data_IF_959567481128
#
_entry.id   IF_959567481128
#
_cell.length_a   1.000
_cell.length_b   1.000
_cell.length_c   1.000
_cell.angle_alpha   90.00
_cell.angle_beta   90.00
_cell.angle_gamma   90.00
#
_symmetry.space_group_name_H-M   'P 1'
#
loop_
_entity.id
_entity.type
_entity.pdbx_description
1 polymer ?
#
# COMPACT_ATOMS: atom_id res chain seq x y z
N UNK A 1 -42.03 -6.63 -21.85
CA UNK A 1 -41.39 -5.84 -21.90
C UNK A 1 -41.47 -4.85 -21.34
N UNK A 2 -40.28 -4.50 -19.93
CA UNK A 2 -40.56 -3.03 -19.02
C UNK A 2 -39.65 -1.88 -20.01
N UNK A 3 -39.34 -0.71 -19.41
CA UNK A 3 -39.18 0.14 -19.91
C UNK A 3 -37.53 0.24 -20.21
N UNK A 4 -36.56 -0.60 -19.35
CA UNK A 4 -34.95 -0.61 -20.07
C UNK A 4 -35.35 -1.59 -21.12
N UNK A 5 -35.97 -2.67 -21.13
CA UNK A 5 -35.68 -3.39 -22.10
C UNK A 5 -36.41 -3.37 -23.61
N UNK A 6 -37.16 -2.41 -23.75
CA UNK A 6 -37.78 -1.40 -24.59
C UNK A 6 -36.82 -0.03 -24.82
N UNK A 7 -35.83 -0.01 -24.18
CA UNK A 7 -35.08 1.02 -24.60
C UNK A 7 -34.23 0.55 -25.10
N UNK A 8 -33.57 -0.44 -24.53
CA UNK A 8 -32.54 -1.32 -25.36
C UNK A 8 -32.94 -2.01 -26.94
N UNK A 9 -34.09 -2.17 -26.77
CA UNK A 9 -35.39 -2.59 -27.98
C UNK A 9 -34.52 -1.98 -29.24
N UNK A 10 -35.16 -0.89 -29.08
CA UNK A 10 -34.68 0.72 -29.76
C UNK A 10 -33.54 0.86 -30.19
N UNK A 11 -32.97 1.04 -29.33
CA UNK A 11 -31.46 1.24 -29.33
C UNK A 11 -30.42 0.25 -30.41
N UNK A 12 -30.89 -1.27 -30.10
CA UNK A 12 -30.39 -2.75 -30.84
C UNK A 12 -30.82 -1.94 -32.10
N UNK A 13 -32.63 -1.55 -32.72
CA UNK A 13 -32.83 -1.40 -33.66
C UNK A 13 -32.25 0.03 -34.59
N UNK A 14 -31.46 0.82 -34.20
CA UNK A 14 -30.81 1.45 -34.53
C UNK A 14 -31.34 3.19 -34.76
N UNK A 15 -32.38 3.30 -33.73
CA UNK A 15 -32.83 4.78 -33.74
C UNK A 15 -32.02 5.65 -32.41
N UNK A 16 -32.39 6.47 -32.72
CA UNK A 16 -31.48 7.83 -32.33
C UNK A 16 -31.93 7.65 -30.32
N UNK A 17 -30.71 8.16 -29.63
CA UNK A 17 -31.38 8.16 -28.18
C UNK A 17 -32.58 9.16 -27.71
N UNK A 18 -32.31 9.93 -28.20
CA UNK A 18 -33.79 10.98 -28.18
C UNK A 18 -34.89 10.04 -28.62
N UNK A 19 -35.36 9.76 -30.05
CA UNK A 19 -36.24 8.90 -30.35
C UNK A 19 -36.72 7.74 -29.37
N UNK A 20 -35.78 7.16 -29.13
CA UNK A 20 -36.13 6.25 -28.07
C UNK A 20 -36.73 6.20 -26.92
N UNK A 21 -35.87 7.90 -26.04
CA UNK A 21 -36.93 8.47 -24.59
C UNK A 21 -38.35 8.85 -24.92
N UNK A 22 -38.46 9.56 -26.11
CA UNK A 22 -40.13 9.72 -26.61
C UNK A 22 -40.83 8.35 -26.78
N UNK A 23 -40.31 7.67 -27.57
CA UNK A 23 -41.03 6.75 -27.90
C UNK A 23 -41.57 5.41 -26.66
N UNK A 24 -40.32 5.59 -25.63
CA UNK A 24 -40.80 4.70 -24.48
C UNK A 24 -41.38 5.36 -23.85
N UNK A 25 -41.43 6.63 -23.85
CA UNK A 25 -42.30 7.70 -22.82
C UNK A 25 -44.04 7.76 -23.17
N UNK A 26 -44.30 7.33 -24.87
CA UNK A 26 -45.37 7.27 -25.38
C UNK A 26 -45.99 5.74 -25.00
N UNK A 27 -44.58 4.94 -25.36
CA UNK A 27 -45.33 3.48 -25.17
C UNK A 27 -45.99 3.28 -23.77
N UNK A 28 -45.45 3.92 -22.87
CA UNK A 28 -45.67 3.94 -21.41
C UNK A 28 -47.10 4.54 -21.35
N UNK A 29 -47.73 5.49 -21.52
CA UNK A 29 -48.79 6.23 -21.67
C UNK A 29 -49.67 5.66 -22.20
N UNK A 30 -49.21 4.61 -23.59
CA UNK A 30 -50.46 3.67 -24.36
C UNK A 30 -50.42 2.67 -23.42
N UNK A 31 -49.53 2.17 -22.13
CA UNK A 31 -49.78 0.93 -21.41
C UNK A 31 -49.23 0.00 -22.41
N UNK A 32 -48.49 -0.02 -23.70
CA UNK A 32 -47.72 -1.21 -24.44
C UNK A 32 -46.32 -1.87 -23.50
N UNK A 33 -45.59 -0.72 -22.85
CA UNK A 33 -44.99 -1.62 -21.92
C UNK A 33 -45.10 -0.77 -19.99
N UNK A 34 -44.65 -1.53 -19.27
CA UNK A 34 -44.70 -1.66 -18.03
C UNK A 34 -43.69 -0.87 -17.59
N UNK A 35 -44.09 -0.36 -16.77
CA UNK A 35 -43.14 0.63 -15.66
C UNK A 35 -42.82 -0.41 -14.73
N UNK A 36 -41.49 -1.04 -14.40
CA UNK A 36 -40.91 -1.62 -13.16
C UNK A 36 -40.04 -0.81 -12.25
N UNK A 37 -40.36 -0.27 -11.40
CA UNK A 37 -39.53 0.56 -10.55
C UNK A 37 -38.34 -0.77 -9.72
N UNK A 38 -36.88 0.23 -10.19
CA UNK A 38 -35.90 -0.16 -10.05
C UNK A 38 -35.60 -0.73 -8.46
N UNK A 39 -35.40 -2.24 -8.90
CA UNK A 39 -35.16 -2.97 -7.79
C UNK A 39 -34.82 -4.53 -8.42
N UNK A 40 -34.67 -4.66 -9.26
CA UNK A 40 -34.52 -5.98 -9.84
C UNK A 40 -33.12 -6.21 -10.89
N UNK A 41 -32.10 -6.47 -10.55
CA UNK A 41 -31.43 -7.06 -11.46
C UNK A 41 -32.04 -8.28 -12.24
N UNK A 42 -32.61 -7.60 -13.32
CA UNK A 42 -33.52 -8.70 -14.36
C UNK A 42 -32.93 -8.58 -15.62
N UNK A 43 -32.48 -10.01 -16.49
CA UNK A 43 -32.01 -9.49 -17.58
C UNK A 43 -32.36 -8.90 -18.43
N UNK A 44 -31.72 -8.29 -19.52
CA UNK A 44 -31.35 -7.31 -20.13
C UNK A 44 -32.14 -7.89 -22.02
N UNK A 45 -32.26 -9.57 -21.28
CA UNK A 45 -32.38 -10.00 -22.76
C UNK A 45 -34.52 -10.24 -23.05
N UNK A 46 -34.65 -9.29 -23.77
CA UNK A 46 -36.08 -9.12 -24.40
C UNK A 46 -36.21 -10.59 -25.27
N UNK A 47 -36.98 -11.24 -24.84
CA UNK A 47 -37.83 -12.23 -25.91
C UNK A 47 -39.15 -11.95 -26.67
N UNK A 48 -39.27 -11.52 -27.90
CA UNK A 48 -40.35 -11.24 -28.57
C UNK A 48 -41.01 -12.50 -29.04
N UNK A 49 -42.32 -12.53 -28.68
CA UNK A 49 -43.30 -13.65 -28.78
C UNK A 49 -43.16 -13.87 -30.37
N UNK A 50 -43.26 -12.85 -31.49
CA UNK A 50 -44.49 -12.97 -32.59
C UNK A 50 -42.88 -12.24 -33.62
N UNK A 51 -42.62 -12.32 -34.39
CA UNK A 51 -41.87 -11.56 -35.43
C UNK A 51 -42.85 -10.46 -36.14
N UNK A 52 -44.57 -10.59 -36.00
CA UNK A 52 -45.46 -9.42 -36.32
C UNK A 52 -45.25 -8.19 -35.69
N UNK A 53 -45.00 -9.11 -33.96
CA UNK A 53 -45.12 -7.72 -32.77
C UNK A 53 -43.88 -7.05 -32.91
N UNK A 54 -42.65 -7.58 -33.45
CA UNK A 54 -41.59 -6.90 -33.56
C UNK A 54 -41.54 -5.43 -34.55
N UNK A 55 -41.93 -6.16 -35.60
CA UNK A 55 -42.41 -4.96 -36.69
C UNK A 55 -43.49 -3.97 -36.80
N UNK A 56 -44.97 -4.67 -36.03
CA UNK A 56 -45.31 -3.56 -35.38
C UNK A 56 -44.76 -2.92 -34.60
N UNK A 57 -44.01 -2.75 -33.52
CA UNK A 57 -43.19 -1.95 -32.65
C UNK A 57 -42.23 -1.35 -33.32
N UNK A 58 -41.48 -1.41 -34.46
CA UNK A 58 -40.84 -1.13 -34.90
C UNK A 58 -41.07 0.06 -36.08
N UNK A 59 -42.29 -0.23 -36.59
CA UNK A 59 -43.75 0.99 -37.40
C UNK A 59 -43.35 2.14 -36.24
N UNK A 60 -44.28 1.71 -35.51
CA UNK A 60 -44.83 2.45 -34.48
C UNK A 60 -43.76 3.71 -33.86
N UNK A 61 -42.04 2.89 -33.99
CA UNK A 61 -41.29 3.98 -33.39
C UNK A 61 -40.80 4.49 -34.68
N UNK A 62 -41.29 4.54 -36.06
CA UNK A 62 -40.88 5.50 -37.23
C UNK A 62 -39.78 4.34 -37.65
N UNK A 63 -39.45 3.60 -37.69
CA UNK A 63 -38.34 2.78 -38.19
C UNK A 63 -38.62 2.46 -39.61
N UNK A 64 -37.83 2.48 -40.54
CA UNK A 64 -38.35 2.27 -42.03
C UNK A 64 -38.56 0.97 -42.10
N UNK A 65 -39.34 0.56 -43.33
CA UNK A 65 -39.88 -1.26 -43.26
C UNK A 65 -38.69 -1.65 -43.73
N UNK A 66 -38.06 -1.16 -44.32
CA UNK A 66 -36.89 -1.59 -44.93
C UNK A 66 -35.83 -2.46 -43.95
N UNK A 67 -35.57 -0.91 -43.11
CA UNK A 67 -34.59 -1.30 -42.08
C UNK A 67 -34.88 -2.76 -40.46
N UNK A 68 -36.12 -1.61 -40.46
CA UNK A 68 -37.28 -2.80 -39.52
C UNK A 68 -37.01 -4.19 -39.59
N UNK A 69 -37.17 -4.60 -40.64
CA UNK A 69 -37.11 -5.83 -41.30
C UNK A 69 -35.78 -6.66 -41.06
N UNK A 70 -34.68 -6.02 -41.64
CA UNK A 70 -33.18 -6.43 -41.57
C UNK A 70 -33.07 -6.55 -40.06
N UNK A 71 -33.09 -6.04 -39.52
CA UNK A 71 -33.59 -5.96 -37.75
C UNK A 71 -33.50 -7.12 -37.32
N UNK A 72 -35.28 -7.51 -37.64
CA UNK A 72 -35.82 -8.76 -37.09
C UNK A 72 -35.07 -9.81 -37.47
N UNK A 73 -35.18 -10.02 -39.02
CA UNK A 73 -34.22 -11.03 -39.49
C UNK A 73 -32.84 -11.57 -38.80
N UNK A 74 -32.05 -10.82 -38.24
CA UNK A 74 -31.21 -10.48 -37.40
C UNK A 74 -31.22 -11.18 -36.19
N UNK A 75 -32.43 -10.68 -35.59
CA UNK A 75 -33.16 -11.21 -34.04
C UNK A 75 -33.72 -12.31 -33.95
N UNK A 76 -34.05 -12.98 -35.47
CA UNK A 76 -34.80 -14.60 -35.79
C UNK A 76 -33.50 -15.04 -35.44
N UNK A 77 -32.91 -15.08 -36.05
CA UNK A 77 -30.96 -16.12 -36.20
C UNK A 77 -30.54 -15.83 -34.32
N UNK A 78 -30.99 -14.58 -33.99
CA UNK A 78 -29.90 -14.25 -32.74
C UNK A 78 -30.93 -15.17 -31.76
N UNK A 79 -31.90 -15.79 -32.00
CA UNK A 79 -33.34 -16.39 -31.40
C UNK A 79 -33.99 -15.45 -30.07
N UNK A 80 -33.74 -14.58 -30.47
CA UNK A 80 -34.68 -13.29 -29.67
C UNK A 80 -36.00 -13.05 -29.56
N UNK A 81 -36.44 -14.13 -30.87
CA UNK A 81 -37.79 -13.88 -31.81
C UNK A 81 -38.38 -15.26 -31.41
N UNK A 82 -39.41 -15.90 -30.41
CA UNK A 82 -39.89 -17.30 -30.30
C UNK A 82 -40.52 -18.09 -31.43
N UNK A 83 -41.37 -17.20 -32.27
CA UNK A 83 -42.36 -17.75 -33.47
C UNK A 83 -42.55 -16.75 -34.61
N UNK A 84 -41.95 -17.09 -35.70
CA UNK A 84 -42.36 -16.72 -36.69
C UNK A 84 -43.65 -16.22 -37.20
N UNK A 85 -43.73 -15.27 -37.41
CA UNK A 85 -45.46 -14.75 -37.43
C UNK A 85 -46.65 -15.03 -38.94
N UNK A 86 -47.46 -15.50 -38.88
CA UNK A 86 -47.93 -15.35 -40.28
C UNK A 86 -48.46 -14.73 -41.24
N UNK A 87 -48.59 -13.28 -40.92
CA UNK A 87 -48.44 -11.63 -41.46
C UNK A 87 -47.86 -11.92 -43.25
N UNK A 88 -48.90 -11.53 -44.41
CA UNK A 88 -48.81 -11.80 -45.17
C UNK A 88 -47.41 -10.67 -45.68
N UNK A 89 -46.35 -9.73 -45.04
CA UNK A 89 -45.44 -8.98 -45.17
C UNK A 89 -44.40 -10.14 -44.90
N UNK A 90 -44.20 -11.20 -44.25
CA UNK A 90 -43.56 -12.33 -44.46
C UNK A 90 -43.17 -13.16 -45.27
N UNK A 91 -44.40 -13.32 -45.88
CA UNK A 91 -44.29 -14.38 -47.22
C UNK A 91 -44.09 -14.21 -48.33
N UNK A 92 -44.26 -12.51 -48.76
CA UNK A 92 -42.93 -11.69 -49.64
C UNK A 92 -41.65 -11.96 -49.58
N UNK A 93 -41.10 -12.12 -48.33
CA UNK A 93 -40.17 -12.37 -48.33
C UNK A 93 -38.90 -13.58 -47.72
N UNK A 94 -39.88 -14.46 -47.57
CA UNK A 94 -39.18 -15.75 -47.93
C UNK A 94 -38.94 -16.28 -49.29
N UNK A 95 -40.35 -15.96 -50.00
CA UNK A 95 -40.23 -15.92 -51.77
C UNK A 95 -38.81 -15.37 -52.32
N UNK A 96 -38.25 -14.12 -51.82
CA UNK A 96 -37.02 -13.62 -52.40
C UNK A 96 -35.96 -14.20 -52.25
N UNK A 97 -35.98 -15.18 -51.73
CA UNK A 97 -34.57 -16.11 -51.22
C UNK A 97 -34.71 -17.30 -52.29
N UNK A 98 -34.35 -17.45 -53.53
CA UNK A 98 -33.71 -17.76 -54.56
C UNK A 98 -32.47 -17.87 -54.26
N UNK A 99 -31.67 -18.82 -53.90
CA UNK A 99 -30.34 -19.17 -53.15
C UNK A 99 -30.04 -18.86 -51.78
N UNK A 100 -30.71 -19.93 -50.68
CA UNK A 100 -30.26 -19.84 -49.32
C UNK A 100 -29.14 -20.08 -49.25
N UNK A 101 -27.73 -20.69 -49.87
CA UNK A 101 -26.28 -21.09 -50.08
C UNK A 101 -25.80 -20.06 -49.82
N UNK A 102 -26.12 -18.62 -50.40
CA UNK A 102 -24.83 -17.51 -50.86
C UNK A 102 -24.95 -16.60 -49.78
N UNK A 103 -25.37 -16.68 -48.58
CA UNK A 103 -25.25 -15.80 -47.21
C UNK A 103 -24.07 -15.84 -46.66
N UNK A 104 -23.56 -17.58 -46.18
CA UNK A 104 -22.56 -18.22 -45.49
C UNK A 104 -21.42 -18.11 -46.03
N UNK A 105 -21.12 -16.60 -46.10
CA UNK A 105 -19.43 -16.59 -46.07
C UNK A 105 -18.60 -17.34 -45.04
N UNK A 106 -17.81 -18.40 -45.60
CA UNK A 106 -17.23 -18.80 -44.11
C UNK A 106 -16.62 -17.68 -43.68
N UNK A 107 -16.40 -17.80 -42.10
CA UNK A 107 -15.70 -16.94 -41.32
C UNK A 107 -14.56 -16.25 -42.07
N UNK A 108 -14.22 -15.16 -42.61
CA UNK A 108 -13.48 -14.70 -43.13
C UNK A 108 -12.15 -14.45 -42.27
N UNK A 109 -10.86 -14.90 -42.80
CA UNK A 109 -9.67 -15.29 -41.96
C UNK A 109 -9.71 -13.67 -40.82
N UNK A 110 -10.58 -12.58 -40.95
CA UNK A 110 -10.54 -11.31 -40.96
C UNK A 110 -10.91 -11.52 -39.55
N UNK A 111 -12.56 -12.42 -39.61
CA UNK A 111 -13.36 -12.75 -38.50
C UNK A 111 -12.64 -13.54 -37.66
N UNK A 112 -11.88 -14.60 -37.66
CA UNK A 112 -11.29 -15.50 -37.10
C UNK A 112 -10.59 -14.77 -36.35
N UNK A 113 -9.28 -13.62 -37.08
CA UNK A 113 -8.86 -12.87 -36.41
C UNK A 113 -9.16 -11.64 -35.52
N UNK A 114 -10.09 -11.35 -35.68
CA UNK A 114 -11.30 -10.38 -34.76
C UNK A 114 -11.57 -11.31 -33.52
N UNK A 115 -11.97 -12.20 -33.29
CA UNK A 115 -12.36 -13.23 -32.40
C UNK A 115 -11.07 -13.31 -31.58
N UNK A 116 -10.14 -14.18 -32.12
CA UNK A 116 -9.25 -14.25 -31.43
C UNK A 116 -8.37 -12.91 -30.51
N UNK A 117 -8.21 -11.53 -31.23
CA UNK A 117 -8.00 -10.45 -30.59
C UNK A 117 -8.45 -10.50 -29.55
N UNK A 118 -9.70 -10.53 -29.59
CA UNK A 118 -10.89 -9.69 -29.10
C UNK A 118 -10.76 -10.99 -27.66
N UNK A 119 -10.33 -12.06 -27.74
CA UNK A 119 -10.09 -13.10 -26.54
C UNK A 119 -9.06 -12.37 -25.87
N UNK A 120 -7.40 -11.82 -26.72
CA UNK A 120 -6.10 -11.78 -26.23
C UNK A 120 -6.68 -10.68 -25.31
N UNK A 121 -7.38 -9.35 -26.00
CA UNK A 121 -8.08 -8.51 -25.39
C UNK A 121 -8.55 -8.57 -23.69
N UNK A 122 -9.27 -9.32 -23.95
CA UNK A 122 -9.98 -9.56 -22.71
C UNK A 122 -9.43 -10.54 -21.61
N UNK A 123 -8.55 -11.63 -22.10
CA UNK A 123 -7.60 -11.88 -21.53
C UNK A 123 -6.92 -10.67 -20.73
N UNK A 124 -5.88 -9.71 -21.32
CA UNK A 124 -5.36 -8.34 -20.95
C UNK A 124 -6.28 -7.95 -19.65
N UNK A 125 -7.50 -7.98 -20.45
CA UNK A 125 -7.88 -6.51 -19.32
C UNK A 125 -8.16 -7.59 -17.91
N UNK A 126 -8.44 -8.96 -17.91
CA UNK A 126 -8.53 -9.43 -16.29
C UNK A 126 -7.51 -9.75 -16.21
N UNK A 127 -5.92 -9.90 -16.51
CA UNK A 127 -4.75 -9.25 -15.73
C UNK A 127 -4.68 -7.98 -15.31
N UNK A 128 -5.20 -7.07 -16.24
CA UNK A 128 -4.95 -5.34 -15.21
C UNK A 128 -5.95 -5.57 -14.30
N UNK A 129 -7.11 -5.87 -14.45
CA UNK A 129 -7.78 -5.60 -12.89
C UNK A 129 -6.96 -6.88 -11.80
N UNK A 130 -6.54 -7.79 -12.07
CA UNK A 130 -5.48 -8.48 -10.88
C UNK A 130 -4.17 -7.32 -10.43
N UNK A 131 -3.91 -7.11 -11.64
CA UNK A 131 -3.03 -6.10 -11.09
C UNK A 131 -2.96 -4.93 -10.64
N UNK A 132 -4.01 -4.54 -10.92
CA UNK A 132 -5.01 -3.10 -10.04
C UNK A 132 -5.14 -3.56 -8.53
N UNK A 133 -5.78 -4.72 -8.54
CA UNK A 133 -6.44 -5.05 -6.88
C UNK A 133 -5.24 -5.64 -6.30
N UNK A 134 -4.00 -6.08 -6.84
CA UNK A 134 -2.81 -6.17 -6.16
C UNK A 134 -2.12 -5.12 -5.89
N UNK A 135 -2.24 -4.02 -6.51
CA UNK A 135 -1.65 -2.81 -6.55
C UNK A 135 -2.47 -2.19 -5.13
N UNK A 136 -4.02 -2.21 -5.31
CA UNK A 136 -4.55 -1.72 -4.61
C UNK A 136 -4.44 -2.15 -2.73
N UNK A 137 -3.96 -3.65 -2.66
CA UNK A 137 -3.36 -4.11 -1.77
C UNK A 137 -2.65 -3.44 -0.87
N UNK A 138 -0.86 -3.63 -1.32
CA UNK A 138 0.13 -3.21 -1.34
C UNK A 138 0.39 -1.68 -0.66
N UNK A 139 -0.86 -1.04 -1.69
CA UNK A 139 -0.45 0.46 -1.15
C UNK A 139 -1.62 1.05 -0.19
N UNK A 140 -2.81 -0.22 0.34
CA UNK A 140 -3.00 0.05 1.49
C UNK A 140 -2.06 -0.50 3.05
N UNK A 141 -1.19 -1.49 2.13
CA UNK A 141 -0.27 -2.47 3.78
C UNK A 141 0.93 -1.43 3.57
N UNK A 142 1.06 -0.41 2.53
CA UNK A 142 2.08 0.62 2.48
C UNK A 142 2.06 1.54 3.67
N UNK A 143 0.53 2.26 3.51
CA UNK A 143 0.38 3.07 4.87
C UNK A 143 0.05 2.76 5.63
N UNK A 144 -0.27 1.35 5.97
CA UNK A 144 -0.95 1.21 7.31
C UNK A 144 0.72 0.74 8.51
N UNK A 145 1.69 0.51 7.47
CA UNK A 145 3.10 0.66 7.90
C UNK A 145 3.60 2.16 8.24
N UNK A 146 3.38 2.77 7.14
CA UNK A 146 3.80 4.15 7.38
C UNK A 146 2.94 4.64 8.45
N UNK A 147 1.86 4.49 8.70
CA UNK A 147 0.96 4.62 9.98
C UNK A 147 1.37 4.44 11.26
N UNK A 148 2.07 3.34 11.26
CA UNK A 148 2.80 2.60 12.56
C UNK A 148 3.76 3.10 12.50
N UNK A 149 4.61 3.33 11.78
CA UNK A 149 6.09 4.00 11.56
C UNK A 149 6.21 5.67 12.29
N UNK A 150 5.47 6.17 12.06
CA UNK A 150 5.12 7.74 12.23
C UNK A 150 4.94 7.65 13.48
N UNK A 151 3.79 6.48 14.41
CA UNK A 151 3.50 6.64 15.86
C UNK A 151 4.80 5.98 16.51
N UNK A 152 5.59 5.46 15.95
CA UNK A 152 6.78 4.84 16.83
C UNK A 152 7.69 6.09 16.70
N UNK A 153 7.73 7.34 15.88
CA UNK A 153 8.36 7.85 15.78
C UNK A 153 7.91 8.89 16.62
N UNK A 154 6.72 9.27 16.92
CA UNK A 154 6.40 10.58 17.56
C UNK A 154 6.46 10.17 19.55
N UNK A 155 6.35 8.27 19.73
CA UNK A 155 6.86 7.77 20.97
C UNK A 155 8.59 7.95 20.91
N UNK A 156 8.80 8.09 20.38
CA UNK A 156 10.67 7.99 20.65
C UNK A 156 10.92 9.59 20.82
N UNK A 157 10.46 10.37 20.02
CA UNK A 157 10.68 12.04 20.15
C UNK A 157 10.31 12.56 21.43
N UNK A 158 8.70 11.75 22.54
CA UNK A 158 8.20 12.07 23.72
C UNK A 158 9.62 11.05 24.74
N UNK A 159 10.09 9.84 24.12
CA UNK A 159 10.95 9.35 25.27
C UNK A 159 11.99 10.35 25.29
N UNK A 160 12.74 10.31 24.28
CA UNK A 160 14.04 11.20 24.12
C UNK A 160 13.69 12.38 25.11
N UNK A 161 13.00 13.45 24.72
CA UNK A 161 12.07 14.70 25.92
C UNK A 161 12.24 14.16 26.83
N UNK A 162 12.00 13.44 27.13
CA UNK A 162 11.63 13.15 28.86
C UNK A 162 13.14 12.82 29.36
N UNK A 163 13.62 11.93 28.48
CA UNK A 163 15.30 11.49 29.18
C UNK A 163 16.23 12.73 29.11
N UNK A 164 15.69 13.63 28.11
CA UNK A 164 16.54 14.93 27.93
C UNK A 164 16.14 16.00 29.53
N UNK A 165 15.16 15.65 30.15
CA UNK A 165 14.55 16.46 31.05
C UNK A 165 15.62 15.91 32.41
N UNK A 166 14.86 14.63 32.47
CA UNK A 166 15.64 13.86 33.60
C UNK A 166 17.23 13.64 33.62
N UNK A 167 17.81 13.73 32.34
CA UNK A 167 19.60 14.11 32.05
C UNK A 167 19.59 15.63 32.88
N UNK A 168 19.03 16.29 32.54
CA UNK A 168 19.14 17.90 33.02
C UNK A 168 18.73 18.09 34.46
N UNK A 169 17.84 17.09 35.15
CA UNK A 169 17.49 17.20 36.53
C UNK A 169 18.74 16.77 37.09
N UNK A 170 19.14 15.82 36.53
CA UNK A 170 20.49 14.79 37.67
C UNK A 170 21.94 15.53 37.45
N UNK A 171 22.03 16.03 36.14
CA UNK A 171 23.11 17.56 36.22
C UNK A 171 22.87 18.70 37.12
N UNK A 172 22.08 19.24 37.44
CA UNK A 172 21.30 19.67 38.05
C UNK A 172 21.92 19.47 39.72
N UNK A 173 21.11 18.51 39.69
CA UNK A 173 21.33 17.99 41.47
C UNK A 173 22.87 17.50 41.71
N UNK A 174 24.26 16.95 40.62
CA UNK A 174 25.19 16.84 40.38
C UNK A 174 25.78 18.20 40.70
N UNK A 175 25.35 18.88 40.15
CA UNK A 175 26.39 20.63 40.48
C UNK A 175 25.99 21.21 41.78
N UNK A 176 24.43 20.49 42.70
CA UNK A 176 24.11 21.39 44.08
C UNK A 176 25.06 20.45 44.74
N UNK A 177 25.20 19.43 45.06
CA UNK A 177 25.79 18.16 45.39
C UNK A 177 27.56 18.23 45.32
N UNK A 178 27.92 18.36 44.46
CA UNK A 178 29.36 18.99 44.05
C UNK A 178 30.26 20.26 45.00
N UNK A 179 28.63 21.23 44.85
CA UNK A 179 28.99 22.72 45.64
C UNK A 179 29.18 22.28 47.08
N UNK A 180 27.82 21.73 47.29
CA UNK A 180 28.06 21.33 48.76
C UNK A 180 29.13 20.63 49.26
N UNK A 181 29.42 19.46 48.66
CA UNK A 181 31.21 19.37 48.82
C UNK A 181 32.19 20.03 48.85
N UNK A 182 31.98 20.61 47.76
CA UNK A 182 32.98 21.50 47.80
C UNK A 182 32.83 23.22 49.14
N UNK A 183 31.77 23.02 49.45
CA UNK A 183 31.54 23.95 50.67
C UNK A 183 32.12 23.47 52.47
N UNK A 184 31.63 21.93 52.18
CA UNK A 184 31.96 21.36 53.50
C UNK A 184 33.24 21.01 53.37
N UNK A 185 34.31 20.43 52.00
CA UNK A 185 35.75 20.42 52.17
C UNK A 185 36.07 21.79 52.59
N UNK A 186 35.98 22.93 52.13
CA UNK A 186 36.61 24.18 52.75
C UNK A 186 36.30 24.29 54.38
N UNK A 187 35.39 24.06 54.88
CA UNK A 187 34.80 24.20 56.12
C UNK A 187 35.71 23.14 57.03
N UNK A 188 35.54 22.44 56.48
CA UNK A 188 37.21 21.52 57.21
C UNK A 188 38.24 21.74 56.94
N UNK A 189 38.47 22.42 55.89
CA UNK A 189 40.05 22.87 55.61
C UNK A 189 40.55 24.32 56.62
N UNK A 190 39.20 25.15 56.26
CA UNK A 190 39.41 25.72 57.87
C UNK A 190 39.47 25.66 59.41
N UNK A 191 38.51 24.56 59.52
CA UNK A 191 38.74 23.75 60.98
C UNK A 191 40.07 23.06 61.71
N UNK A 192 40.55 22.46 60.38
CA UNK A 192 41.96 21.99 60.47
C UNK A 192 42.98 22.66 60.36
N UNK A 193 43.33 23.59 60.51
CA UNK A 193 43.88 24.65 61.02
C UNK A 193 44.22 25.18 62.25
N UNK A 194 44.77 24.20 63.23
CA UNK A 194 45.05 24.48 64.52
C UNK A 194 46.34 23.61 64.15
N UNK A 195 47.31 24.02 63.91
CA UNK A 195 48.90 24.16 64.30
C UNK A 195 49.69 22.81 64.21
N UNK A 196 50.60 22.55 64.25
CA UNK A 196 51.38 23.34 63.07
C UNK A 196 52.53 21.90 62.12
N UNK A 197 53.08 22.63 61.12
CA UNK A 197 54.52 22.28 60.55
C UNK A 197 55.12 20.70 60.33
N UNK A 198 55.46 20.03 59.08
CA UNK A 198 55.47 19.65 58.27
C UNK A 198 56.18 20.04 56.73
N UNK A 199 57.07 20.42 56.90
CA UNK A 199 57.83 20.20 55.37
C UNK A 199 57.59 19.99 54.29
N UNK A 200 57.01 21.08 53.12
CA UNK A 200 56.69 20.55 51.82
C UNK A 200 58.14 19.62 51.56
N UNK A 201 57.62 18.54 51.35
CA UNK A 201 58.18 17.78 50.56
C UNK A 201 57.77 17.73 49.01
N UNK A 202 58.51 17.83 47.74
CA UNK A 202 58.73 17.92 46.21
C UNK A 202 57.72 16.65 45.81
N UNK A 203 57.56 16.59 44.74
CA UNK A 203 56.33 15.40 44.29
C UNK A 203 57.38 14.52 44.03
N UNK A 204 57.36 13.43 44.25
CA UNK A 204 57.88 12.26 43.96
C UNK A 204 57.52 12.21 42.21
N UNK A 205 58.29 12.38 41.36
CA UNK A 205 57.43 11.22 40.17
C UNK A 205 57.05 10.36 40.28
N UNK A 206 55.67 10.78 39.48
CA UNK A 206 54.49 10.13 39.73
C UNK A 206 54.90 8.86 38.87
N UNK A 207 54.92 7.92 40.05
CA UNK A 207 54.74 6.32 39.83
C UNK A 207 53.06 5.95 38.84
N UNK A 208 53.29 5.82 37.51
CA UNK A 208 51.57 5.17 37.23
C UNK A 208 50.95 4.52 37.58
N UNK A 209 50.06 4.89 38.73
CA UNK A 209 49.49 3.81 39.47
C UNK A 209 48.23 2.76 38.78
N UNK A 210 48.65 1.83 37.85
CA UNK A 210 47.88 1.37 37.01
C UNK A 210 46.74 0.61 37.79
N UNK A 211 46.72 0.60 38.81
CA UNK A 211 45.18 0.12 39.90
C UNK A 211 44.36 1.24 39.66
N UNK A 212 45.38 2.65 40.45
CA UNK A 212 44.26 3.68 40.43
C UNK A 212 43.79 4.23 39.30
N UNK A 213 44.54 3.69 37.82
CA UNK A 213 43.56 4.28 36.72
C UNK A 213 42.62 2.96 36.44
N UNK A 214 42.49 2.16 36.69
CA UNK A 214 41.35 0.93 36.15
C UNK A 214 40.59 0.96 37.31
N UNK A 215 40.44 1.83 38.69
CA UNK A 215 39.69 1.48 39.95
C UNK A 215 39.61 0.63 40.65
N UNK A 216 40.67 -0.06 40.57
CA UNK A 216 41.11 -1.54 41.05
C UNK A 216 41.60 -0.92 42.68
N UNK A 217 41.40 -1.62 43.91
CA UNK A 217 41.75 -1.90 45.08
C UNK A 217 43.81 -1.54 44.56
N UNK A 218 44.43 -0.92 45.67
CA UNK A 218 45.77 -0.76 45.90
C UNK A 218 46.05 -2.15 46.22
N UNK A 219 45.53 -2.66 46.59
CA UNK A 219 45.56 -4.61 46.89
C UNK A 219 45.87 -5.75 45.34
N UNK A 220 45.16 -4.86 44.71
CA UNK A 220 44.69 -5.86 43.42
C UNK A 220 45.93 -6.27 42.56
N UNK A 221 45.69 -7.89 42.52
CA UNK A 221 47.04 -9.05 41.80
C UNK A 221 47.12 -8.19 40.71
N UNK A 222 48.30 -8.04 39.76
CA UNK A 222 48.83 -7.81 38.29
C UNK A 222 47.65 -8.94 37.48
N UNK A 223 47.19 -10.04 37.93
CA UNK A 223 46.51 -10.84 37.24
C UNK A 223 45.23 -9.92 36.91
N UNK A 224 45.03 -9.81 37.80
CA UNK A 224 43.59 -9.15 37.96
C UNK A 224 43.60 -7.71 37.16
N UNK A 225 44.58 -7.13 37.20
CA UNK A 225 44.71 -6.06 36.16
C UNK A 225 45.16 -5.85 34.79
N UNK A 226 45.63 -6.90 34.53
CA UNK A 226 45.30 -7.92 32.68
C UNK A 226 44.00 -7.99 32.79
N UNK A 227 43.78 -8.43 33.60
CA UNK A 227 42.43 -9.05 33.16
C UNK A 227 41.75 -7.80 32.74
N UNK A 228 41.24 -6.63 33.55
CA UNK A 228 40.28 -5.87 33.45
C UNK A 228 40.78 -4.68 31.89
N UNK A 229 42.18 -4.62 32.13
CA UNK A 229 43.26 -4.01 30.66
C UNK A 229 42.59 -5.03 29.64
N UNK A 230 42.33 -6.31 29.20
CA UNK A 230 42.13 -7.08 28.35
C UNK A 230 40.45 -7.15 28.15
N UNK A 231 39.38 -6.55 29.11
CA UNK A 231 37.86 -6.94 29.49
C UNK A 231 37.69 -5.29 28.21
N UNK A 232 38.62 -4.23 28.92
CA UNK A 232 38.26 -2.83 28.32
C UNK A 232 39.06 -2.68 26.81
N UNK A 233 39.93 -3.18 26.74
CA UNK A 233 40.51 -3.14 25.24
C UNK A 233 39.46 -4.42 24.09
N UNK A 234 38.37 -5.32 24.63
CA UNK A 234 37.34 -5.50 23.67
C UNK A 234 36.39 -4.94 23.75
N UNK A 235 35.82 -4.13 24.97
CA UNK A 235 34.68 -3.62 24.73
C UNK A 235 35.04 -2.00 24.36
N UNK A 236 36.62 -1.67 23.97
CA UNK A 236 36.64 -0.19 23.02
C UNK A 236 37.38 -0.62 21.86
N UNK A 237 37.26 -2.22 21.84
CA UNK A 237 37.46 -2.15 20.33
C UNK A 237 36.66 -1.63 19.00
N UNK A 238 37.03 -1.14 17.80
CA UNK A 238 36.12 -0.10 16.90
C UNK A 238 35.46 -1.01 16.46
N UNK A 239 35.58 -2.69 15.86
CA UNK A 239 34.92 -3.62 15.48
C UNK A 239 33.56 -3.84 15.96
N UNK A 240 33.52 -3.88 17.86
CA UNK A 240 32.40 -4.56 18.59
C UNK A 240 31.73 -3.15 18.62
N UNK A 241 31.84 -1.18 17.93
CA UNK A 241 30.98 -0.53 18.16
C UNK A 241 31.72 0.68 19.14
N UNK A 242 32.83 0.16 19.19
CA UNK A 242 33.76 0.87 20.42
C UNK A 242 34.44 2.30 20.06
N UNK A 243 35.25 2.93 20.44
CA UNK A 243 35.32 4.24 20.34
C UNK A 243 37.27 4.28 19.83
N UNK A 244 37.86 4.05 18.26
CA UNK A 244 39.03 3.72 18.09
C UNK A 244 39.98 4.78 19.02
N UNK A 245 40.05 5.97 19.55
CA UNK A 245 40.64 6.78 20.33
C UNK A 245 40.88 6.19 21.74
N UNK A 246 39.58 5.89 22.18
CA UNK A 246 39.50 5.40 23.50
C UNK A 246 40.24 3.87 23.50
N UNK A 247 40.55 2.94 22.18
CA UNK A 247 41.26 1.60 22.22
C UNK A 247 42.87 1.91 22.39
N UNK A 248 43.00 2.97 21.40
CA UNK A 248 44.31 3.36 21.35
C UNK A 248 44.94 3.54 22.84
N UNK A 249 44.04 4.32 22.99
CA UNK A 249 44.75 5.13 24.64
C UNK A 249 44.65 3.46 25.66
N UNK A 250 43.64 2.49 25.64
CA UNK A 250 43.56 1.74 26.49
C UNK A 250 44.98 0.74 26.04
N UNK A 251 45.41 0.44 24.83
CA UNK A 251 46.29 -0.11 24.61
C UNK A 251 47.62 -0.09 24.77
N UNK A 252 47.75 1.43 24.44
CA UNK A 252 49.38 2.06 25.08
C UNK A 252 49.67 1.90 26.45
N UNK A 253 48.23 2.24 27.46
CA UNK A 253 48.15 1.95 28.83
C UNK A 253 48.66 0.76 29.26
N UNK A 254 48.13 -0.37 28.19
CA UNK A 254 48.48 -2.18 28.65
C UNK A 254 49.36 -2.56 28.25
N UNK A 255 50.41 -1.76 26.96
CA UNK A 255 51.80 -2.12 26.84
C UNK A 255 52.79 -1.45 27.55
N UNK A 256 53.06 -0.19 28.02
CA UNK A 256 53.26 0.36 29.30
C UNK A 256 53.25 -0.64 30.34
N UNK A 257 52.09 -0.75 30.86
CA UNK A 257 51.76 -2.01 32.05
C UNK A 257 52.34 -3.61 31.65
N UNK A 258 52.20 -3.58 30.75
CA UNK A 258 53.22 -5.09 30.21
C UNK A 258 54.54 -5.33 30.14
N UNK A 259 54.91 -3.75 29.50
CA UNK A 259 56.42 -3.70 29.78
C UNK A 259 56.88 -3.29 31.09
N UNK A 260 56.22 -2.69 31.80
CA UNK A 260 57.01 -2.46 33.36
C UNK A 260 56.14 -4.11 34.26
N UNK A 261 56.47 -4.64 33.63
CA UNK A 261 56.34 -6.37 34.17
C UNK A 261 57.33 -7.10 33.74
N UNK A 262 58.04 -6.93 32.61
CA UNK A 262 58.86 -7.53 32.02
C UNK A 262 60.26 -6.96 32.25
N UNK A 263 60.60 -5.97 33.13
CA UNK A 263 61.64 -5.53 33.98
C UNK A 263 61.68 -5.61 35.22
#
# INVERSE_FOLDING_TARGET
MNTDQAFDFLKAAGVSDDICVETVRRWLRERKIKYEAKGAFQQTDYILQNTDQAINLLNDAGVAASMGIQVVQRWLYEGKIQKVGNGNQLTEYISNVKNPKHLIKPPSEQDKLIRELKAKVKVQDDHIKELEELHKSSVRTIIQQRNKLQKEILNLELEKNELQKEMRKVLKENIELNSELLYLKEKLSKQGKKVPDRTQATPPAQRLDFRQKLGLSKTASEKEVLTRYKKLLKITHPDQGGNAVVFHYVKTDYDQFKNSLQE
#
